data_IF_186138251266
#
_entry.id   IF_186138251266
#
_cell.length_a   1.000
_cell.length_b   1.000
_cell.length_c   1.000
_cell.angle_alpha   90.00
_cell.angle_beta   90.00
_cell.angle_gamma   90.00
#
_symmetry.space_group_name_H-M   'P 1'
#
loop_
_entity.id
_entity.type
_entity.pdbx_description
1 polymer ?
#
# COMPACT_ATOMS: atom_id res chain seq x y z
N UNK A 1 30.15 12.54 13.91
CA UNK A 1 29.01 14.36 13.40
C UNK A 1 27.26 14.09 12.93
N UNK A 2 26.23 14.63 13.80
CA UNK A 2 25.08 14.24 12.99
C UNK A 2 23.83 14.39 14.43
N UNK A 3 22.85 14.84 14.02
CA UNK A 3 21.63 14.94 14.63
C UNK A 3 20.84 13.49 15.17
N UNK A 4 20.90 12.77 16.52
CA UNK A 4 19.99 11.96 16.41
C UNK A 4 18.53 11.97 16.47
N UNK A 5 17.53 11.47 16.73
CA UNK A 5 16.25 11.44 17.05
C UNK A 5 16.36 11.61 18.33
N UNK A 6 14.88 12.27 18.58
CA UNK A 6 14.56 12.25 20.42
C UNK A 6 13.57 11.71 21.37
N UNK A 7 13.72 10.51 20.77
CA UNK A 7 13.05 9.28 21.29
C UNK A 7 13.71 7.95 20.90
N UNK A 8 13.19 7.35 21.96
CA UNK A 8 13.60 5.58 22.08
C UNK A 8 12.99 4.82 21.82
N UNK A 9 11.78 5.40 22.01
CA UNK A 9 10.61 4.20 21.96
C UNK A 9 9.16 4.62 20.84
N UNK A 10 8.83 3.95 20.56
CA UNK A 10 7.07 4.76 19.99
C UNK A 10 6.32 5.32 21.08
N UNK A 11 5.25 5.87 20.20
CA UNK A 11 4.36 7.01 21.09
C UNK A 11 2.89 6.28 21.53
N UNK A 12 3.54 5.46 22.58
CA UNK A 12 2.15 4.82 23.10
C UNK A 12 0.99 5.20 23.70
N UNK A 13 -0.36 4.92 23.30
CA UNK A 13 -1.60 5.66 23.15
C UNK A 13 -2.30 4.33 24.42
N UNK A 14 -3.43 4.74 25.12
CA UNK A 14 -4.29 4.43 25.65
C UNK A 14 -5.35 4.15 25.09
N UNK A 15 -5.91 4.95 23.96
CA UNK A 15 -7.29 5.41 23.31
C UNK A 15 -7.26 4.67 21.98
N UNK A 16 -8.68 4.34 21.57
CA UNK A 16 -8.81 4.18 20.38
C UNK A 16 -8.10 4.62 19.32
N UNK A 17 -8.34 4.18 18.26
CA UNK A 17 -8.27 4.77 16.89
C UNK A 17 -9.09 5.68 16.96
N UNK A 18 -9.12 7.14 16.27
CA UNK A 18 -10.02 7.96 15.77
C UNK A 18 -11.11 7.73 14.99
N UNK A 19 -11.16 7.11 13.80
CA UNK A 19 -11.75 6.99 12.47
C UNK A 19 -12.75 6.19 12.63
N UNK A 20 -13.20 5.23 13.73
CA UNK A 20 -14.47 4.68 14.02
C UNK A 20 -15.24 5.88 14.98
N UNK A 21 -15.01 6.25 15.65
CA UNK A 21 -15.54 7.23 16.22
C UNK A 21 -16.54 8.49 15.88
N UNK A 22 -15.24 8.85 14.67
CA UNK A 22 -15.23 10.43 14.03
C UNK A 22 -16.32 10.23 13.11
N UNK A 23 -16.10 8.86 12.35
CA UNK A 23 -17.09 7.94 11.22
C UNK A 23 -18.67 7.91 12.05
N UNK A 24 -18.74 8.08 12.74
CA UNK A 24 -20.14 7.62 13.45
C UNK A 24 -21.19 9.14 13.78
N UNK A 25 -19.49 9.71 14.53
CA UNK A 25 -20.09 10.97 14.64
C UNK A 25 -21.08 11.82 13.14
N UNK A 26 -19.92 12.28 12.20
CA UNK A 26 -20.10 12.36 10.68
C UNK A 26 -21.65 11.80 9.83
N UNK A 27 -21.44 10.77 10.23
CA UNK A 27 -22.88 10.08 9.70
C UNK A 27 -23.96 10.18 10.24
N UNK A 28 -23.95 10.71 11.90
CA UNK A 28 -25.19 11.58 12.56
C UNK A 28 -25.58 13.07 12.09
N UNK A 29 -23.95 13.58 12.33
CA UNK A 29 -24.32 15.27 11.97
C UNK A 29 -24.78 15.44 10.25
N UNK A 30 -23.98 14.69 9.50
CA UNK A 30 -24.13 15.05 7.90
C UNK A 30 -24.33 13.31 7.21
N UNK A 31 -26.09 13.01 7.45
CA UNK A 31 -26.55 11.90 6.86
C UNK A 31 -25.98 11.43 5.46
N UNK A 32 -26.58 12.66 5.16
CA UNK A 32 -25.92 12.67 3.19
C UNK A 32 -24.88 12.45 3.04
N UNK A 33 -23.46 12.66 3.47
CA UNK A 33 -22.37 11.78 3.21
C UNK A 33 -22.45 10.43 2.68
N UNK A 34 -23.21 9.66 3.29
CA UNK A 34 -23.67 8.20 2.61
C UNK A 34 -24.14 8.53 0.95
N UNK A 35 -24.04 9.34 0.59
CA UNK A 35 -24.52 9.57 -1.22
C UNK A 35 -22.93 9.38 -1.56
N UNK A 36 -21.94 9.34 -0.82
CA UNK A 36 -20.66 9.75 -1.87
C UNK A 36 -19.82 8.93 -2.07
N UNK A 37 -20.75 6.90 -1.17
CA UNK A 37 -19.65 6.19 -1.17
C UNK A 37 -20.57 5.41 -2.73
N UNK A 38 -19.49 4.66 -3.57
CA UNK A 38 -19.78 3.97 -4.94
C UNK A 38 -18.79 3.68 -5.70
N UNK A 39 -18.96 3.88 -7.23
CA UNK A 39 -18.06 3.54 -7.90
C UNK A 39 -17.42 4.72 -8.28
N UNK A 40 -16.19 4.99 -8.24
CA UNK A 40 -15.82 5.90 -9.69
C UNK A 40 -15.48 5.07 -10.98
N UNK A 41 -16.76 5.82 -11.50
CA UNK A 41 -16.63 5.44 -13.39
C UNK A 41 -15.03 5.19 -13.96
N UNK A 42 -14.42 6.56 -13.57
CA UNK A 42 -13.53 6.75 -14.51
C UNK A 42 -11.84 6.18 -14.33
N UNK A 43 -11.74 6.10 -13.13
CA UNK A 43 -10.48 5.24 -12.70
C UNK A 43 -10.10 4.37 -13.49
N UNK A 44 -11.01 3.23 -13.92
CA UNK A 44 -11.05 1.78 -14.66
C UNK A 44 -9.76 2.86 -16.24
N UNK A 45 -10.65 3.75 -16.66
CA UNK A 45 -10.23 4.65 -17.89
C UNK A 45 -8.73 5.12 -17.51
N UNK A 46 -8.70 5.97 -16.71
CA UNK A 46 -7.78 6.31 -16.28
C UNK A 46 -6.19 5.33 -16.11
N UNK A 47 -6.56 4.48 -15.31
CA UNK A 47 -5.72 3.30 -14.91
C UNK A 47 -5.42 2.78 -16.26
N UNK A 48 -6.37 1.99 -16.72
CA UNK A 48 -5.98 1.67 -18.20
C UNK A 48 -4.72 2.63 -19.00
N UNK A 49 -5.00 3.81 -19.52
CA UNK A 49 -4.20 4.71 -19.82
C UNK A 49 -3.38 4.96 -19.43
N UNK A 50 -2.78 4.88 -18.24
CA UNK A 50 -1.90 5.01 -17.87
C UNK A 50 -0.54 3.47 -17.56
N UNK A 51 -1.40 2.28 -17.67
CA UNK A 51 -1.08 1.41 -18.02
C UNK A 51 -0.23 1.44 -19.61
N UNK A 52 -0.86 1.25 -20.39
CA UNK A 52 -0.96 1.56 -22.08
C UNK A 52 -0.09 2.59 -22.09
N UNK A 53 0.43 3.70 -21.38
CA UNK A 53 1.35 4.63 -21.67
C UNK A 53 2.79 4.02 -21.27
N UNK A 54 2.59 3.40 -20.12
CA UNK A 54 3.87 2.86 -19.50
C UNK A 54 4.83 1.76 -20.37
N UNK A 55 3.42 0.81 -21.31
CA UNK A 55 4.15 -0.34 -21.91
C UNK A 55 4.27 0.68 -23.67
N UNK A 56 4.01 1.49 -23.67
CA UNK A 56 4.40 2.72 -24.96
C UNK A 56 5.69 3.37 -24.57
N UNK A 57 6.03 3.40 -23.44
CA UNK A 57 7.28 4.20 -23.12
C UNK A 57 8.30 3.04 -22.96
N UNK A 58 8.16 1.99 -22.75
CA UNK A 58 8.57 0.78 -22.47
C UNK A 58 9.21 0.58 -24.48
N UNK A 59 8.06 0.71 -25.23
CA UNK A 59 8.68 0.74 -26.69
C UNK A 59 9.62 1.76 -26.88
N UNK A 60 9.39 3.02 -26.90
CA UNK A 60 9.77 4.24 -27.00
C UNK A 60 11.51 4.01 -26.50
N UNK A 61 11.52 3.78 -25.41
CA UNK A 61 12.94 3.24 -24.60
C UNK A 61 13.66 2.28 -25.23
N UNK A 62 13.19 1.60 -25.29
CA UNK A 62 13.75 -0.44 -26.07
C UNK A 62 15.63 0.03 -26.22
N UNK A 63 16.06 1.27 -27.04
CA UNK A 63 16.83 1.52 -27.90
C UNK A 63 17.41 2.79 -27.57
N UNK A 64 16.82 3.25 -26.11
CA UNK A 64 17.76 4.21 -26.05
C UNK A 64 18.98 4.36 -25.05
N UNK A 65 19.74 5.29 -24.89
CA UNK A 65 20.96 5.67 -23.74
C UNK A 65 20.16 5.50 -22.92
N UNK A 66 21.33 5.19 -21.70
CA UNK A 66 20.52 4.38 -19.89
C UNK A 66 20.40 6.06 -19.42
N UNK A 67 21.37 7.06 -19.51
CA UNK A 67 21.15 8.44 -19.10
C UNK A 67 19.31 8.71 -19.36
N UNK A 68 19.38 8.50 -20.57
CA UNK A 68 18.18 9.10 -21.46
C UNK A 68 16.24 7.26 -20.37
N UNK A 69 17.05 6.59 -20.17
CA UNK A 69 16.24 5.77 -19.90
C UNK A 69 16.22 6.11 -18.12
N UNK A 70 17.52 6.68 -17.54
CA UNK A 70 17.06 7.05 -16.04
C UNK A 70 16.49 8.27 -15.36
N UNK A 71 16.49 9.61 -16.35
CA UNK A 71 15.90 10.68 -16.15
C UNK A 71 14.48 10.00 -16.38
N UNK A 72 14.00 9.39 -17.60
CA UNK A 72 12.36 8.92 -17.85
C UNK A 72 12.07 8.15 -16.31
N UNK A 73 12.69 6.77 -16.01
CA UNK A 73 12.36 6.53 -15.21
C UNK A 73 11.99 7.07 -13.75
N UNK A 74 12.72 8.39 -13.63
CA UNK A 74 12.38 9.14 -12.00
C UNK A 74 11.50 10.38 -12.91
N UNK A 75 11.20 10.80 -13.51
CA UNK A 75 10.39 12.09 -14.29
C UNK A 75 8.74 11.46 -14.84
N UNK A 76 8.71 10.24 -15.66
CA UNK A 76 8.07 9.62 -16.41
C UNK A 76 7.52 8.42 -15.59
N UNK A 77 8.48 7.61 -15.37
CA UNK A 77 8.57 5.89 -14.81
C UNK A 77 7.72 5.98 -13.74
N UNK A 78 8.61 7.03 -12.23
CA UNK A 78 8.16 7.25 -11.00
C UNK A 78 6.96 8.01 -10.46
N UNK A 79 6.57 9.28 -11.22
CA UNK A 79 5.42 9.21 -11.11
C UNK A 79 4.44 8.14 -11.76
N UNK A 80 4.11 8.38 -13.12
CA UNK A 80 3.12 6.85 -12.73
C UNK A 80 3.22 5.78 -12.54
N UNK A 81 4.22 5.42 -11.80
CA UNK A 81 4.04 4.27 -10.63
C UNK A 81 3.78 4.38 -9.69
N UNK A 82 3.95 5.56 -8.92
CA UNK A 82 3.23 6.38 -7.36
C UNK A 82 2.02 6.28 -8.12
N UNK A 83 1.22 6.83 -9.15
CA UNK A 83 0.07 6.91 -9.28
C UNK A 83 -0.68 5.36 -9.58
N UNK A 84 0.17 4.61 -9.93
CA UNK A 84 -0.85 3.37 -10.03
C UNK A 84 -0.67 2.56 -8.70
N UNK A 85 0.12 2.42 -8.04
CA UNK A 85 0.26 2.04 -6.55
C UNK A 85 -0.86 2.57 -5.73
N UNK A 86 -1.19 4.08 -6.20
CA UNK A 86 -2.17 4.54 -5.20
C UNK A 86 -3.55 4.21 -6.20
N UNK A 87 -3.87 3.96 -7.38
CA UNK A 87 -4.82 3.18 -7.91
C UNK A 87 -5.15 1.93 -7.51
N UNK A 88 -4.25 1.19 -7.32
CA UNK A 88 -4.35 -0.23 -6.55
C UNK A 88 -4.90 0.24 -4.78
N UNK A 89 -4.61 0.96 -4.36
CA UNK A 89 -5.05 1.43 -3.10
C UNK A 89 -6.50 1.79 -3.35
N UNK A 90 -6.86 2.49 -4.25
CA UNK A 90 -8.60 3.16 -4.28
C UNK A 90 -9.21 1.28 -4.47
N UNK A 91 -8.13 1.02 -5.41
CA UNK A 91 -9.16 -0.66 -6.03
C UNK A 91 -9.36 -1.67 -5.03
N UNK A 92 -8.74 -1.57 -4.37
CA UNK A 92 -8.75 -2.18 -3.01
C UNK A 92 -9.65 -1.64 -2.39
N UNK A 93 -10.22 -0.80 -1.87
CA UNK A 93 -11.53 -0.48 -0.98
C UNK A 93 -12.45 -0.76 -2.35
N UNK A 94 -12.66 -1.71 -3.66
CA UNK A 94 -13.58 -2.19 -4.19
C UNK A 94 -14.54 -0.81 -5.00
N UNK A 95 -13.43 0.26 -5.12
CA UNK A 95 -14.02 1.54 -5.52
C UNK A 95 -14.34 1.39 -6.85
N UNK A 96 -13.78 0.82 -8.02
CA UNK A 96 -13.43 0.66 -9.15
C UNK A 96 -14.73 -0.08 -10.05
N UNK A 97 -14.93 -1.55 -9.56
CA UNK A 97 -16.39 -1.88 -10.11
C UNK A 97 -17.61 -2.13 -8.64
N UNK A 98 -16.97 -1.65 -7.24
CA UNK A 98 -18.04 -1.63 -6.53
C UNK A 98 -17.86 -3.18 -5.46
N UNK A 99 -18.42 -3.41 -4.16
CA UNK A 99 -18.17 -4.46 -3.15
C UNK A 99 -19.07 -5.38 -4.37
N UNK A 100 -19.83 -5.73 -4.95
CA UNK A 100 -20.89 -6.43 -5.64
C UNK A 100 -20.13 -7.46 -6.70
N UNK A 101 -18.84 -7.10 -7.27
CA UNK A 101 -18.11 -7.29 -8.00
C UNK A 101 -16.65 -7.79 -7.81
N UNK A 102 -16.15 -8.02 -6.48
CA UNK A 102 -15.08 -8.06 -5.27
C UNK A 102 -14.01 -8.78 -6.77
N UNK A 103 -13.86 -9.95 -7.35
CA UNK A 103 -13.13 -10.25 -8.26
C UNK A 103 -12.65 -9.56 -9.63
N UNK A 104 -13.74 -8.59 -10.44
CA UNK A 104 -13.62 -7.88 -11.10
C UNK A 104 -12.49 -6.60 -10.75
N UNK A 105 -12.66 -6.24 -8.77
CA UNK A 105 -11.60 -5.15 -8.40
C UNK A 105 -10.11 -6.07 -8.56
N UNK A 106 -10.17 -7.38 -7.93
CA UNK A 106 -8.94 -7.94 -7.72
C UNK A 106 -7.97 -8.08 -9.28
N UNK A 107 -8.55 -8.80 -10.39
CA UNK A 107 -7.85 -8.69 -11.05
C UNK A 107 -7.88 -7.19 -12.44
N UNK A 108 -8.70 -5.94 -12.01
CA UNK A 108 -8.28 -4.84 -12.54
C UNK A 108 -7.41 -4.56 -11.64
N UNK A 109 -6.97 -4.90 -10.61
CA UNK A 109 -5.88 -4.33 -9.43
C UNK A 109 -5.06 -4.49 -9.89
N UNK A 110 -4.64 -6.24 -10.20
CA UNK A 110 -3.45 -7.12 -11.00
C UNK A 110 -2.69 -6.13 -12.44
N UNK A 111 -4.00 -5.76 -13.56
CA UNK A 111 -4.03 -5.18 -14.41
C UNK A 111 -2.91 -3.81 -13.98
N UNK A 112 -4.03 -2.72 -13.18
CA UNK A 112 -3.10 -1.89 -12.67
C UNK A 112 -1.59 -1.83 -12.21
N UNK A 113 -1.34 -3.04 -11.77
CA UNK A 113 -0.12 -3.45 -10.86
C UNK A 113 1.24 -3.96 -12.07
N UNK A 114 0.54 -3.55 -13.08
CA UNK A 114 1.62 -4.60 -14.61
C UNK A 114 2.85 -3.93 -14.46
N UNK A 115 2.81 -2.23 -14.97
CA UNK A 115 4.06 -1.34 -14.73
C UNK A 115 4.55 -1.57 -13.57
N UNK A 116 4.33 -1.93 -12.76
CA UNK A 116 5.19 -1.55 -11.26
C UNK A 116 6.07 -2.65 -11.06
N UNK A 117 6.59 -4.03 -12.11
CA UNK A 117 7.37 -4.81 -12.31
C UNK A 117 7.16 -5.70 -11.00
N UNK A 118 6.44 -5.95 -10.00
CA UNK A 118 6.59 -6.50 -8.59
C UNK A 118 5.25 -6.53 -8.27
N UNK A 119 4.64 -8.00 -8.20
CA UNK A 119 3.24 -8.19 -7.99
C UNK A 119 2.42 -7.77 -6.27
N UNK A 120 2.14 -6.64 -6.31
CA UNK A 120 2.07 -6.25 -5.09
C UNK A 120 0.43 -5.99 -5.14
N UNK A 121 -0.08 -6.01 -5.82
CA UNK A 121 -1.71 -5.62 -5.82
C UNK A 121 -2.48 -6.77 -4.69
N UNK A 122 -2.71 -7.71 -5.26
CA UNK A 122 -3.35 -8.90 -4.12
C UNK A 122 -2.88 -8.40 -2.74
N UNK A 123 -1.52 -8.75 -2.50
CA UNK A 123 -0.80 -8.10 -1.16
C UNK A 123 -1.19 -7.46 -0.48
N UNK A 124 -0.83 -6.44 -1.16
CA UNK A 124 -1.35 -4.66 -0.62
C UNK A 124 -2.60 -4.87 0.12
N UNK A 125 -3.73 -5.26 -0.50
CA UNK A 125 -4.83 -4.95 -0.01
C UNK A 125 -4.94 -5.89 0.81
N UNK A 126 -4.63 -6.95 1.13
CA UNK A 126 -5.01 -7.84 2.69
C UNK A 126 -4.03 -7.47 3.27
N UNK A 127 -3.35 -6.37 3.30
CA UNK A 127 -2.41 -5.82 4.79
C UNK A 127 -3.06 -4.50 4.54
N UNK A 128 -3.63 -3.43 3.58
CA UNK A 128 -3.66 -2.53 4.00
C UNK A 128 -5.13 -2.64 4.69
N UNK A 129 -6.26 -3.76 3.79
CA UNK A 129 -7.46 -3.39 4.87
C UNK A 129 -7.23 -3.19 6.31
N UNK A 130 -6.57 -4.32 6.75
CA UNK A 130 -6.08 -4.88 8.50
C UNK A 130 -5.66 -3.74 9.01
N UNK A 131 -4.82 -2.74 8.23
CA UNK A 131 -4.43 -1.71 8.71
C UNK A 131 -5.43 -0.15 8.95
N UNK A 132 -5.91 -0.28 7.95
CA UNK A 132 -7.41 0.57 8.53
C UNK A 132 -8.04 -0.13 9.75
N UNK A 133 -7.85 -1.39 10.02
CA UNK A 133 -8.85 -1.64 10.84
C UNK A 133 -8.28 -1.71 12.75
N UNK A 134 -6.74 -1.97 12.49
CA UNK A 134 -6.09 -2.09 13.31
C UNK A 134 -4.85 -0.76 13.31
N UNK A 135 -5.37 0.30 12.88
CA UNK A 135 -4.52 0.65 13.10
C UNK A 135 -3.67 1.29 14.20
N UNK A 136 -2.28 1.30 14.26
CA UNK A 136 -1.08 1.44 15.44
C UNK A 136 -0.85 0.34 16.41
N UNK A 137 -2.10 -0.99 15.88
CA UNK A 137 -2.06 -2.16 17.01
C UNK A 137 -0.76 -2.70 16.81
N UNK A 138 0.02 -3.29 17.77
CA UNK A 138 1.43 -3.26 18.09
C UNK A 138 0.96 -5.06 17.36
N UNK A 139 1.93 -5.40 16.20
CA UNK A 139 1.97 -6.80 15.34
C UNK A 139 0.82 -6.50 14.38
N UNK A 140 -0.14 -6.35 14.99
CA UNK A 140 -1.37 -6.28 13.43
C UNK A 140 -0.90 -5.32 12.41
N UNK A 141 -0.99 -3.86 12.65
CA UNK A 141 -0.55 -2.65 11.40
C UNK A 141 0.71 -3.21 10.84
N UNK A 142 0.95 -3.72 9.67
CA UNK A 142 2.28 -4.01 9.34
C UNK A 142 2.96 -2.73 8.66
N UNK A 143 2.16 -1.86 9.15
CA UNK A 143 2.80 -0.36 7.80
C UNK A 143 3.44 0.89 9.28
N UNK A 144 3.46 0.32 10.51
CA UNK A 144 4.07 0.36 11.64
C UNK A 144 5.93 -0.13 11.50
N UNK A 145 6.77 1.10 11.37
CA UNK A 145 8.23 0.07 11.67
C UNK A 145 8.72 -0.85 12.58
N UNK A 146 9.64 -1.87 12.04
CA UNK A 146 9.98 -2.96 13.10
C UNK A 146 10.79 -1.98 14.09
N UNK A 147 11.00 -2.76 15.37
CA UNK A 147 12.10 -1.90 16.47
C UNK A 147 12.94 -1.94 16.00
N UNK A 148 13.73 -3.34 15.29
CA UNK A 148 14.78 -2.92 14.34
C UNK A 148 15.04 -1.57 13.47
N UNK A 149 14.54 -1.41 12.80
CA UNK A 149 13.90 0.20 11.73
C UNK A 149 14.16 1.37 12.76
N UNK A 150 13.11 0.98 14.44
CA UNK A 150 13.25 1.91 14.77
C UNK A 150 14.72 2.82 15.51
N UNK A 151 15.29 1.58 15.91
CA UNK A 151 16.63 1.41 16.98
C UNK A 151 18.04 1.79 15.73
N UNK A 152 17.84 1.65 14.60
CA UNK A 152 18.94 1.78 13.95
C UNK A 152 19.05 2.77 12.75
N UNK A 153 18.21 3.20 12.46
CA UNK A 153 18.11 4.50 11.35
C UNK A 153 17.69 6.04 12.13
N UNK A 154 18.26 6.27 13.40
CA UNK A 154 18.25 6.90 14.45
C UNK A 154 19.20 8.06 14.42
N UNK A 155 20.00 8.45 13.18
CA UNK A 155 20.45 9.73 12.60
C UNK A 155 20.27 10.48 11.56
N UNK A 156 20.43 11.51 11.15
CA UNK A 156 19.95 12.28 9.62
C UNK A 156 20.32 11.32 8.65
N UNK A 157 21.97 10.89 8.20
CA UNK A 157 22.49 9.80 7.32
C UNK A 157 21.79 8.99 7.49
N UNK A 158 21.51 8.21 8.77
CA UNK A 158 20.72 6.92 8.58
C UNK A 158 19.35 6.71 8.11
N UNK A 159 18.57 7.99 8.88
CA UNK A 159 17.53 8.45 7.98
C UNK A 159 16.98 8.52 6.43
N UNK A 160 17.76 9.07 6.21
CA UNK A 160 18.23 9.11 4.98
C UNK A 160 18.43 7.87 4.20
N UNK A 161 19.21 7.38 4.53
CA UNK A 161 19.27 5.89 3.83
C UNK A 161 18.10 4.70 3.88
N UNK A 162 17.22 4.75 5.09
CA UNK A 162 15.83 4.37 5.41
C UNK A 162 14.89 4.77 4.24
N UNK A 163 14.71 6.14 3.81
CA UNK A 163 14.39 6.35 2.64
C UNK A 163 14.39 5.68 1.35
N UNK A 164 15.93 5.70 1.43
CA UNK A 164 15.97 5.05 0.19
C UNK A 164 15.72 3.73 0.01
N UNK A 165 15.60 3.13 1.04
CA UNK A 165 14.98 1.26 1.58
C UNK A 165 13.58 1.50 1.59
N UNK A 166 13.03 2.58 1.91
CA UNK A 166 11.73 1.91 1.85
C UNK A 166 10.84 1.54 1.10
N UNK A 167 11.05 1.25 -0.19
CA UNK A 167 10.45 0.18 -0.77
C UNK A 167 10.21 -1.24 -0.39
N UNK A 168 11.87 -2.02 -0.04
CA UNK A 168 12.02 -3.17 0.37
C UNK A 168 11.75 -2.83 1.79
N UNK A 169 11.63 -2.13 2.79
CA UNK A 169 10.66 -2.28 4.34
C UNK A 169 9.05 -2.92 3.75
N UNK A 170 8.47 -1.96 2.45
CA UNK A 170 7.20 -2.33 2.58
C UNK A 170 7.00 -3.33 1.98
N UNK A 171 7.76 -3.58 0.98
CA UNK A 171 7.73 -5.14 0.79
C UNK A 171 8.08 -6.46 1.80
N UNK A 172 9.13 -6.27 2.87
CA UNK A 172 9.03 -7.79 3.35
C UNK A 172 8.79 -7.21 5.25
N UNK A 173 8.09 -6.00 5.56
CA UNK A 173 7.84 -5.93 6.98
C UNK A 173 6.33 -6.68 7.37
N UNK A 174 5.44 -7.00 5.85
CA UNK A 174 4.56 -7.13 6.45
C UNK A 174 4.48 -8.66 6.80
N UNK A 175 5.74 -9.26 6.27
CA UNK A 175 6.24 -10.99 6.17
C UNK A 175 6.86 -10.95 7.55
N UNK A 176 7.44 -10.03 8.38
CA UNK A 176 8.14 -10.06 9.79
C UNK A 176 7.13 -9.68 10.55
N UNK A 177 6.39 -8.55 10.55
CA UNK A 177 5.22 -8.48 11.71
C UNK A 177 4.02 -9.07 11.54
N UNK A 178 3.28 -9.56 10.67
CA UNK A 178 1.88 -10.30 10.82
C UNK A 178 2.22 -11.08 9.58
N UNK A 179 2.65 -12.24 10.31
CA UNK A 179 2.91 -13.84 8.86
C UNK A 179 1.52 -13.98 8.47
N UNK A 180 1.09 -13.90 7.17
CA UNK A 180 -0.21 -14.68 6.66
C UNK A 180 0.36 -15.76 5.62
N UNK A 181 -0.37 -16.79 5.59
CA UNK A 181 -0.15 -17.84 4.57
C UNK A 181 -0.49 -17.25 3.04
N UNK A 182 0.29 -17.40 1.98
CA UNK A 182 -0.33 -17.04 0.74
C UNK A 182 -1.49 -17.35 0.37
N UNK A 183 -2.33 -16.72 -0.33
CA UNK A 183 -3.15 -16.81 -0.80
C UNK A 183 -3.82 -17.15 -2.44
N UNK A 184 -4.22 -18.03 -2.77
CA UNK A 184 -4.37 -18.18 -4.25
C UNK A 184 -4.42 -16.87 -5.34
N UNK A 185 -5.17 -15.77 -4.85
CA UNK A 185 -4.85 -14.92 -6.01
C UNK A 185 -3.16 -14.05 -5.84
N UNK A 186 -2.97 -14.44 -4.75
CA UNK A 186 -1.50 -14.09 -4.54
C UNK A 186 -0.53 -14.63 -5.62
N UNK A 187 -0.56 -15.94 -5.65
CA UNK A 187 -0.01 -16.71 -6.78
C UNK A 187 -0.53 -16.39 -7.63
N UNK A 188 -1.96 -16.37 -8.21
CA UNK A 188 -2.18 -15.48 -9.48
C UNK A 188 -1.45 -14.13 -10.15
N UNK A 189 -1.45 -13.65 -9.05
CA UNK A 189 -1.13 -12.46 -9.07
C UNK A 189 0.10 -12.38 -9.36
N UNK A 190 1.30 -13.13 -8.77
CA UNK A 190 2.88 -13.55 -9.23
C UNK A 190 2.97 -14.27 -9.91
N UNK A 191 1.95 -15.27 -10.66
CA UNK A 191 1.95 -15.51 -12.31
C UNK A 191 2.02 -14.48 -13.49
N UNK A 192 0.45 -13.56 -13.52
CA UNK A 192 0.34 -12.26 -14.28
C UNK A 192 1.55 -11.35 -14.24
N UNK A 193 2.15 -11.10 -13.31
CA UNK A 193 3.37 -10.33 -13.34
C UNK A 193 4.49 -10.73 -13.52
N UNK A 194 4.77 -11.73 -13.44
CA UNK A 194 5.95 -12.46 -13.51
C UNK A 194 5.52 -12.63 -15.64
N UNK A 195 4.44 -13.22 -16.29
CA UNK A 195 4.46 -13.51 -17.15
C UNK A 195 4.50 -11.88 -18.28
N UNK A 196 4.09 -11.20 -17.51
CA UNK A 196 4.18 -9.79 -18.25
C UNK A 196 5.46 -9.02 -18.08
N UNK A 197 6.37 -8.98 -17.26
CA UNK A 197 7.62 -8.97 -16.91
C UNK A 197 8.58 -9.20 -17.68
N UNK A 198 8.36 -10.84 -18.07
CA UNK A 198 9.21 -11.93 -19.42
C UNK A 198 8.45 -11.19 -20.82
N UNK A 199 7.40 -11.05 -20.47
CA UNK A 199 6.98 -10.23 -22.29
C UNK A 199 7.38 -9.25 -22.46
N UNK A 200 7.61 -7.58 -21.64
CA UNK A 200 8.61 -6.69 -21.81
C UNK A 200 9.74 -7.26 -21.81
N UNK A 201 10.84 -8.11 -21.08
CA UNK A 201 12.06 -8.28 -21.41
C UNK A 201 11.77 -8.52 -22.63
N UNK A 202 11.19 -10.06 -23.05
CA UNK A 202 11.28 -10.30 -24.85
C UNK A 202 10.65 -9.69 -25.83
N UNK A 203 10.19 -8.23 -25.40
CA UNK A 203 9.63 -7.71 -27.32
C UNK A 203 10.04 -6.00 -26.92
N UNK A 204 10.69 -5.89 -25.78
CA UNK A 204 11.34 -4.70 -25.64
C UNK A 204 12.62 -4.64 -24.90
N UNK A 205 13.21 -5.83 -24.25
CA UNK A 205 14.51 -5.84 -23.51
C UNK A 205 14.69 -5.39 -22.32
N UNK A 206 15.64 -5.66 -21.64
CA UNK A 206 16.24 -5.09 -20.65
C UNK A 206 16.06 -3.61 -19.94
N UNK A 207 16.17 -2.91 -20.85
CA UNK A 207 16.41 -1.56 -20.36
C UNK A 207 15.04 -1.24 -20.32
N UNK A 208 13.56 -1.30 -20.84
CA UNK A 208 12.54 -1.37 -20.45
C UNK A 208 11.84 -1.79 -19.23
N UNK A 209 12.57 -3.29 -18.81
CA UNK A 209 11.61 -3.83 -17.77
C UNK A 209 12.77 -3.38 -16.53
N UNK A 210 13.73 -2.70 -16.32
CA UNK A 210 14.45 -1.71 -15.70
C UNK A 210 13.64 -0.28 -15.40
N UNK A 211 13.25 -0.08 -16.60
CA UNK A 211 12.76 1.37 -16.51
C UNK A 211 11.09 1.37 -15.95
N UNK A 212 11.13 0.04 -15.51
CA UNK A 212 9.36 0.18 -14.58
C UNK A 212 10.03 0.01 -13.46
N UNK A 213 10.90 -1.40 -13.30
CA UNK A 213 11.55 -1.32 -11.57
C UNK A 213 11.82 -0.12 -11.14
N UNK A 214 12.77 0.59 -11.54
CA UNK A 214 13.53 1.70 -11.60
C UNK A 214 12.41 2.83 -11.04
N UNK A 215 11.14 3.52 -11.44
CA UNK A 215 10.13 3.96 -11.59
C UNK A 215 9.61 3.04 -10.33
N UNK A 216 9.29 2.32 -10.24
CA UNK A 216 8.92 1.71 -8.73
C UNK A 216 9.91 1.88 -7.45
N UNK A 217 10.84 1.56 -7.80
CA UNK A 217 11.58 1.84 -6.28
C UNK A 217 11.87 3.35 -6.21
N UNK A 218 12.28 4.42 -7.12
CA UNK A 218 12.70 5.63 -6.69
C UNK A 218 10.86 6.39 -6.48
N UNK A 219 10.18 5.96 -6.84
CA UNK A 219 9.07 6.03 -6.13
C UNK A 219 8.44 6.58 -5.20
N UNK A 220 8.77 4.98 -4.42
CA UNK A 220 8.25 4.52 -3.16
C UNK A 220 9.55 5.50 -2.02
N UNK A 221 11.22 5.63 -2.76
CA UNK A 221 12.23 6.16 -2.09
C UNK A 221 12.63 7.50 -2.08
N UNK A 222 12.74 8.07 -2.92
CA UNK A 222 13.90 9.54 -2.86
C UNK A 222 13.26 10.37 -3.60
N UNK A 223 12.19 9.96 -4.19
CA UNK A 223 11.10 10.34 -5.17
C UNK A 223 10.45 11.34 -4.44
N UNK A 224 9.53 12.94 -4.58
CA UNK A 224 9.16 13.85 -4.08
C UNK A 224 7.43 12.84 -3.31
N UNK A 225 6.91 12.11 -4.33
CA UNK A 225 5.93 11.27 -3.99
C UNK A 225 5.64 10.73 -3.13
N UNK A 226 7.21 9.97 -2.64
CA UNK A 226 7.17 8.98 -1.37
C UNK A 226 6.76 9.63 -0.19
N UNK A 227 6.86 10.82 -0.08
CA UNK A 227 6.67 11.81 1.40
C UNK A 227 4.98 11.56 1.40
N UNK A 228 4.41 11.06 0.68
CA UNK A 228 3.04 10.37 0.83
C UNK A 228 3.09 9.15 1.77
N UNK A 229 3.93 7.98 2.12
CA UNK A 229 4.27 7.13 3.21
C UNK A 229 4.66 7.65 4.28
N UNK A 230 5.49 8.80 4.14
CA UNK A 230 5.67 9.74 5.95
C UNK A 230 4.38 10.75 5.94
N UNK A 231 3.69 11.01 5.28
CA UNK A 231 2.87 12.15 5.66
C UNK A 231 1.82 11.23 6.25
N UNK A 232 1.46 10.22 6.23
CA UNK A 232 0.11 9.55 6.46
C UNK A 232 -0.19 9.48 7.74
N UNK A 233 0.90 8.47 8.67
CA UNK A 233 1.19 7.95 9.55
C UNK A 233 1.84 8.19 10.65
N UNK A 234 3.04 9.43 10.14
CA UNK A 234 3.88 9.51 11.16
C UNK A 234 3.47 10.67 11.80
N UNK A 235 4.03 10.63 13.29
CA UNK A 235 3.44 11.51 14.35
C UNK A 235 4.20 13.03 14.12
N UNK A 236 3.72 13.99 13.26
CA UNK A 236 4.24 15.18 13.11
C UNK A 236 3.77 16.33 14.13
N UNK A 237 2.07 15.60 14.71
CA UNK A 237 1.86 16.26 15.73
C UNK A 237 1.06 14.58 16.79
N UNK A 238 1.51 15.36 18.34
CA UNK A 238 1.72 13.82 19.26
C UNK A 238 0.13 13.12 19.02
N UNK A 239 -0.84 14.20 19.39
CA UNK A 239 -2.36 13.65 19.33
C UNK A 239 -2.87 13.60 18.11
N UNK A 240 -2.85 13.08 17.47
CA UNK A 240 -2.98 12.88 15.99
C UNK A 240 -2.27 11.68 14.85
N UNK A 241 -2.61 10.53 14.28
CA UNK A 241 -2.00 9.54 14.18
C UNK A 241 -2.33 9.33 12.99
N UNK A 242 -3.32 10.41 12.05
CA UNK A 242 -3.91 9.91 11.13
C UNK A 242 -3.40 11.55 10.22
N UNK A 243 -2.78 12.00 8.85
CA UNK A 243 -2.84 13.20 8.84
C UNK A 243 -3.37 13.25 7.14
N UNK A 244 -3.65 14.38 6.43
CA UNK A 244 -4.27 14.76 5.67
C UNK A 244 -3.39 15.25 4.83
N UNK A 245 -2.92 15.34 3.50
CA UNK A 245 -2.26 16.59 2.73
C UNK A 245 -2.85 16.97 1.59
N UNK A 246 -3.06 18.27 1.74
CA UNK A 246 -3.93 19.42 0.26
C UNK A 246 -2.95 19.63 -0.47
N UNK A 247 -2.06 19.43 -1.18
CA UNK A 247 -1.46 19.95 -2.30
C UNK A 247 -1.71 19.29 -3.48
N UNK A 248 -0.71 19.90 -4.71
CA UNK A 248 -0.96 19.75 -5.92
C UNK A 248 -0.32 17.64 -6.40
N UNK A 249 0.57 17.26 -5.45
CA UNK A 249 0.27 15.67 -6.02
C UNK A 249 -0.84 14.74 -5.86
N UNK A 250 -2.20 15.24 -5.18
CA UNK A 250 -3.71 15.17 -4.97
C UNK A 250 -3.89 14.71 -6.74
N UNK A 251 -3.50 15.76 -7.77
CA UNK A 251 -3.47 15.43 -9.23
C UNK A 251 -3.17 14.33 -9.69
N UNK A 252 -2.16 13.78 -9.32
CA UNK A 252 -1.33 12.37 -9.95
C UNK A 252 -1.65 11.01 -9.04
N UNK A 253 -2.41 11.42 -7.57
CA UNK A 253 -2.46 10.65 -6.64
C UNK A 253 -3.95 10.10 -6.28
N UNK A 254 -4.81 10.41 -7.09
CA UNK A 254 -6.29 10.10 -6.92
C UNK A 254 -6.84 10.94 -5.39
N UNK A 255 -6.39 11.84 -5.30
CA UNK A 255 -6.67 12.47 -3.76
C UNK A 255 -6.96 11.46 -2.76
N UNK A 256 -5.46 10.56 -2.75
CA UNK A 256 -5.57 9.79 -1.50
C UNK A 256 -4.81 10.82 -0.53
N UNK A 257 -4.33 11.77 -0.52
CA UNK A 257 -3.96 12.91 0.43
C UNK A 257 -5.01 13.41 1.19
N UNK A 258 -6.36 13.40 1.19
CA UNK A 258 -7.57 13.19 1.96
C UNK A 258 -7.63 12.20 3.07
N UNK A 259 -6.37 11.94 3.32
CA UNK A 259 -6.10 10.55 4.29
C UNK A 259 -6.90 10.29 5.63
N UNK A 260 -6.80 11.05 5.55
CA UNK A 260 -8.30 11.23 7.45
C UNK A 260 -9.21 10.94 6.98
N UNK A 261 -9.52 11.32 6.04
CA UNK A 261 -11.30 11.36 5.37
C UNK A 261 -11.45 10.25 4.52
N UNK A 262 -10.30 9.81 3.92
CA UNK A 262 -10.10 8.19 3.40
C UNK A 262 -10.28 7.51 4.74
N UNK A 263 -9.48 7.45 5.59
CA UNK A 263 -9.80 6.45 7.03
C UNK A 263 -11.08 6.21 7.43
N UNK A 264 -11.49 7.99 7.74
CA UNK A 264 -12.93 7.70 7.95
C UNK A 264 -14.18 6.92 6.96
N UNK A 265 -13.82 7.04 5.85
CA UNK A 265 -14.93 6.53 5.07
C UNK A 265 -13.68 5.40 3.58
N UNK A 266 -13.44 4.77 3.69
CA UNK A 266 -12.39 4.14 2.43
C UNK A 266 -13.09 3.41 1.75
N UNK A 267 -14.48 3.49 1.78
CA UNK A 267 -15.66 2.89 0.55
C UNK A 267 -15.99 4.10 -0.08
N UNK A 268 -15.67 5.74 -0.07
CA UNK A 268 -15.91 6.94 -0.91
C UNK A 268 -14.72 6.67 -1.82
N UNK A 269 -14.58 6.84 -3.14
CA UNK A 269 -13.84 6.89 -3.71
C UNK A 269 -12.53 8.43 -3.97
N UNK A 270 -11.73 8.55 -4.14
CA UNK A 270 -11.15 8.93 -4.00
C UNK A 270 -11.13 10.52 -4.27
N UNK A 271 -11.82 10.25 -5.72
CA UNK A 271 -12.26 11.74 -6.41
C UNK A 271 -13.82 12.49 -5.91
N UNK A 272 -14.18 11.57 -4.72
CA UNK A 272 -15.43 12.50 -3.38
C UNK A 272 -14.60 12.71 -2.09
N UNK A 273 -13.52 12.70 -2.14
CA UNK A 273 -12.97 12.90 -0.99
C UNK A 273 -12.69 14.53 -0.27
N UNK A 274 -12.57 15.04 -1.70
CA UNK A 274 -12.85 16.62 -1.38
C UNK A 274 -13.74 17.06 -1.43
N UNK A 275 -14.85 16.35 -1.77
CA UNK A 275 -16.53 16.51 -1.24
C UNK A 275 -16.82 16.56 0.32
N UNK A 276 -16.60 15.02 0.83
CA UNK A 276 -16.49 14.85 2.17
C UNK A 276 -15.79 15.85 3.11
N UNK A 277 -15.01 16.42 2.78
CA UNK A 277 -14.38 17.48 3.34
C UNK A 277 -15.03 18.57 3.50
N UNK A 278 -15.59 18.75 2.35
CA UNK A 278 -16.51 19.87 2.36
C UNK A 278 -17.60 19.99 2.87
N UNK A 279 -18.23 19.18 2.81
CA UNK A 279 -19.32 18.82 3.68
C UNK A 279 -19.39 18.54 5.64
N UNK A 280 -18.36 18.04 5.86
CA UNK A 280 -18.08 17.91 7.12
C UNK A 280 -16.90 18.63 7.69
N UNK A 281 -16.62 19.66 7.25
CA UNK A 281 -15.52 20.65 7.76
C UNK A 281 -15.42 20.91 9.22
N UNK A 282 -16.07 20.70 10.35
CA UNK A 282 -16.21 21.06 11.74
C UNK A 282 -15.23 19.84 12.10
N UNK A 283 -15.07 18.62 11.02
CA UNK A 283 -14.19 17.03 12.02
C UNK A 283 -13.21 17.50 11.31
N UNK A 284 -12.69 18.37 10.27
CA UNK A 284 -11.20 18.51 9.66
C UNK A 284 -11.21 19.42 9.36
N UNK A 285 -11.04 20.75 9.80
CA UNK A 285 -10.41 22.14 9.85
C UNK A 285 -9.31 22.30 10.91
N UNK A 286 -9.85 21.81 12.18
CA UNK A 286 -8.87 22.30 12.95
C UNK A 286 -7.79 20.79 12.96
N UNK A 287 -7.51 20.05 12.23
CA UNK A 287 -6.63 18.55 12.32
C UNK A 287 -5.42 19.40 11.59
N UNK A 288 -4.20 18.56 12.03
CA UNK A 288 -2.93 19.50 11.37
C UNK A 288 -2.88 19.09 9.72
N UNK A 289 -2.35 19.49 9.19
CA UNK A 289 -2.43 19.27 7.60
C UNK A 289 -1.00 19.67 7.12
N UNK A 290 -0.64 18.55 6.05
CA UNK A 290 0.66 19.10 5.48
C UNK A 290 0.23 19.50 3.80
N UNK A 291 1.13 20.63 3.46
CA UNK A 291 1.29 21.01 2.28
C UNK A 291 2.14 20.84 1.05
N UNK A 292 3.44 20.03 1.63
CA UNK A 292 4.65 19.89 0.99
C UNK A 292 4.91 18.33 0.87
N UNK A 293 5.03 17.92 0.03
CA UNK A 293 5.38 15.92 0.43
C UNK A 293 6.93 16.41 -0.31
N UNK A 294 7.93 17.37 -0.55
CA UNK A 294 9.23 17.42 -0.52
C UNK A 294 9.61 17.80 1.01
N UNK A 295 8.90 18.86 2.05
CA UNK A 295 8.92 19.09 3.13
C UNK A 295 9.39 18.14 4.15
N UNK A 296 8.02 17.23 3.85
CA UNK A 296 7.97 16.08 4.60
C UNK A 296 9.20 15.23 4.38
N UNK A 297 9.71 14.75 3.79
CA UNK A 297 10.41 13.57 2.98
C UNK A 297 11.97 14.69 3.72
N UNK A 298 11.94 16.18 4.01
CA UNK A 298 13.00 16.71 4.71
C UNK A 298 13.01 16.67 5.77
N UNK A 299 11.62 16.89 6.44
CA UNK A 299 11.51 17.23 8.13
C UNK A 299 11.40 15.90 8.71
N UNK A 300 11.36 14.43 7.97
CA UNK A 300 11.80 13.21 8.17
C UNK A 300 13.27 12.99 8.56
N UNK A 301 14.01 13.77 7.61
CA UNK A 301 15.31 13.33 7.42
C UNK A 301 16.18 14.11 8.49
N UNK A 302 16.12 15.40 8.48
CA UNK A 302 16.23 16.36 9.70
C UNK A 302 15.56 17.15 10.64
N UNK A 303 14.85 16.61 11.41
CA UNK A 303 13.81 16.80 12.21
C UNK A 303 14.31 15.97 13.58
N UNK A 304 15.24 15.85 14.24
CA UNK A 304 14.91 14.91 15.59
C UNK A 304 13.98 14.13 16.05
N UNK A 305 12.72 15.15 16.12
CA UNK A 305 11.24 14.35 16.38
C UNK A 305 11.07 13.68 15.24
N UNK A 306 11.39 13.48 14.12
CA UNK A 306 10.96 12.19 13.16
C UNK A 306 12.06 11.63 13.27
N UNK A 307 11.64 10.16 12.59
CA UNK A 307 12.04 9.20 12.32
C UNK A 307 11.28 7.70 12.50
N UNK A 308 11.89 6.60 12.24
CA UNK A 308 10.74 5.51 12.48
C UNK A 308 10.06 5.14 13.97
N UNK A 309 10.43 5.79 14.90
CA UNK A 309 9.84 5.76 16.03
C UNK A 309 8.89 6.65 16.00
N UNK A 310 8.84 7.59 15.10
CA UNK A 310 7.85 8.96 15.15
C UNK A 310 6.21 8.10 15.06
N UNK A 311 5.47 7.16 15.50
CA UNK A 311 4.24 6.53 14.84
C UNK A 311 3.74 6.10 16.49
N UNK A 312 2.49 6.24 16.21
CA UNK A 312 1.78 6.03 17.50
C UNK A 312 1.60 4.24 17.38
N UNK A 313 1.10 3.64 18.62
CA UNK A 313 1.23 2.15 18.77
C UNK A 313 -0.09 2.06 19.73
N UNK A 314 -0.58 0.85 20.25
CA UNK A 314 -1.50 0.63 21.08
C UNK A 314 -1.56 -1.10 21.15
N UNK A 315 -1.81 -1.39 22.66
CA UNK A 315 -2.43 -2.84 22.42
C UNK A 315 -3.08 -3.34 21.82
N UNK A 316 -2.77 -4.67 21.03
CA UNK A 316 -3.65 -5.09 19.67
C UNK A 316 -4.83 -5.79 20.80
N UNK A 317 -6.36 -5.71 19.76
CA UNK A 317 -7.34 -6.08 20.69
C UNK A 317 -7.67 -7.51 20.39
N UNK A 318 -6.78 -7.91 19.22
CA UNK A 318 -7.31 -9.10 18.92
C UNK A 318 -5.64 -9.99 18.86
N UNK A 319 -5.62 -11.52 19.11
CA UNK A 319 -4.40 -11.85 18.52
C UNK A 319 -4.01 -12.00 16.78
N UNK A 320 -3.01 -12.28 16.66
CA UNK A 320 -2.47 -12.31 15.23
C UNK A 320 -3.42 -13.76 14.72
N UNK A 321 -4.09 -14.12 13.30
CA UNK A 321 -4.08 -15.05 13.26
C UNK A 321 -3.87 -15.71 11.68
N UNK A 322 -3.54 -16.72 11.71
CA UNK A 322 -2.24 -17.13 10.48
C UNK A 322 -3.48 -18.41 9.85
N UNK A 323 -3.83 -17.64 8.45
CA UNK A 323 -5.07 -18.43 7.78
C UNK A 323 -4.80 -18.14 6.17
N UNK A 324 -5.11 -19.27 5.50
CA UNK A 324 -4.93 -19.07 3.77
C UNK A 324 -6.38 -19.50 3.33
N UNK A 325 -6.83 -18.97 2.13
CA UNK A 325 -7.81 -19.14 1.52
C UNK A 325 -7.41 -19.45 0.06
N UNK A 326 -7.68 -21.20 -0.27
CA UNK A 326 -6.81 -22.22 -0.98
C UNK A 326 -8.00 -22.36 -2.14
N UNK A 327 -8.94 -22.10 -2.51
CA UNK A 327 -10.14 -22.44 -3.65
C UNK A 327 -9.57 -23.13 -4.23
N UNK A 328 -8.72 -22.31 -5.02
CA UNK A 328 -7.63 -23.11 -6.76
C UNK A 328 -7.22 -24.49 -6.23
N UNK A 329 -6.67 -24.78 -4.88
CA UNK A 329 -5.90 -26.21 -4.38
C UNK A 329 -7.33 -27.22 -5.00
N UNK A 330 -8.91 -26.71 -4.22
CA UNK A 330 -9.70 -27.94 -4.60
C UNK A 330 -10.19 -27.58 -5.83
N UNK A 331 -10.15 -26.95 -6.73
CA UNK A 331 -10.10 -27.10 -8.50
C UNK A 331 -9.51 -27.42 -9.18
N UNK A 332 -8.13 -27.42 -9.16
CA UNK A 332 -7.64 -28.36 -9.53
C UNK A 332 -6.71 -29.58 -9.30
N UNK A 333 -7.36 -29.92 -7.21
CA UNK A 333 -7.60 -31.23 -7.14
C UNK A 333 -8.81 -31.98 -7.62
N UNK A 334 -9.91 -31.14 -8.47
CA UNK A 334 -11.13 -31.82 -8.90
C UNK A 334 -10.72 -32.07 -10.30
N UNK A 335 -9.88 -31.11 -10.96
CA UNK A 335 -9.65 -31.33 -12.21
C UNK A 335 -8.40 -32.41 -12.45
N UNK A 336 -7.34 -32.81 -11.27
CA UNK A 336 -6.57 -33.54 -11.52
C UNK A 336 -7.03 -34.52 -11.45
N UNK A 337 -8.27 -34.77 -10.67
CA UNK A 337 -9.37 -35.90 -10.00
C UNK A 337 -9.87 -36.49 -11.67
N UNK A 338 -10.61 -35.45 -12.15
CA UNK A 338 -11.11 -35.92 -13.01
C UNK A 338 -10.09 -36.27 -14.70
N UNK A 339 -8.99 -35.90 -14.56
CA UNK A 339 -8.11 -36.56 -15.63
C UNK A 339 -7.36 -37.61 -15.22
N UNK A 340 -7.83 -38.24 -14.49
CA UNK A 340 -7.15 -39.47 -13.34
C UNK A 340 -5.98 -39.55 -13.13
N UNK A 341 -5.57 -38.33 -12.30
CA UNK A 341 -4.43 -38.01 -11.39
C UNK A 341 -4.47 -37.91 -10.27
N UNK A 342 -4.38 -39.12 -9.68
CA UNK A 342 -5.01 -39.68 -8.44
C UNK A 342 -3.96 -39.05 -7.29
N UNK A 343 -2.81 -38.89 -7.42
CA UNK A 343 -1.43 -39.22 -6.21
C UNK A 343 -1.24 -37.63 -5.86
N UNK A 344 -1.60 -36.62 -6.50
CA UNK A 344 -1.08 -35.01 -6.05
C UNK A 344 -0.54 -35.08 -4.28
N UNK A 345 -1.95 -35.65 -3.30
CA UNK A 345 -2.27 -35.57 -2.15
C UNK A 345 -0.59 -35.91 -1.40
N UNK A 346 -0.43 -37.03 -1.97
CA UNK A 346 1.46 -37.47 -1.44
C UNK A 346 2.16 -36.87 -1.05
N UNK A 347 2.36 -35.64 -2.61
CA UNK A 347 3.67 -35.00 -2.59
C UNK A 347 3.29 -33.00 -1.85
N UNK A 348 2.04 -33.31 -1.94
CA UNK A 348 2.20 -31.59 -1.18
C UNK A 348 1.16 -31.84 0.19
N UNK A 349 0.78 -32.83 0.82
CA UNK A 349 -0.03 -32.63 1.71
C UNK A 349 0.19 -32.84 3.12
N UNK A 350 1.53 -32.09 3.42
CA UNK A 350 1.86 -32.07 4.82
C UNK A 350 1.60 -30.63 5.42
N UNK A 351 2.46 -30.07 4.09
CA UNK A 351 2.82 -28.47 4.25
C UNK A 351 1.39 -27.02 4.62
N UNK A 352 0.01 -27.77 3.83
CA UNK A 352 -0.97 -27.28 3.45
C UNK A 352 -1.98 -26.84 4.39
N UNK A 353 -2.25 -29.00 4.94
CA UNK A 353 -3.56 -29.04 5.65
C UNK A 353 -2.92 -28.22 7.19
N UNK A 354 -2.00 -27.91 7.50
CA UNK A 354 -1.05 -27.40 9.00
C UNK A 354 -1.20 -25.73 9.06
N UNK A 355 -1.39 -25.02 7.43
CA UNK A 355 -1.62 -23.84 7.32
C UNK A 355 -3.17 -23.16 8.01
N UNK A 356 -4.20 -24.23 7.84
CA UNK A 356 -5.82 -23.79 8.48
C UNK A 356 -5.95 -24.21 9.95
N UNK A 357 -5.02 -24.29 10.34
CA UNK A 357 -5.00 -25.46 12.11
C UNK A 357 -4.68 -24.77 12.80
N UNK A 358 -5.32 -23.54 13.19
CA UNK A 358 -4.66 -22.52 14.53
C UNK A 358 -4.72 -23.37 15.66
N UNK A 359 -4.65 -24.80 15.79
CA UNK A 359 -4.80 -25.16 17.17
C UNK A 359 -3.34 -25.94 17.18
N UNK A 360 -2.50 -25.39 16.31
CA UNK A 360 -1.10 -25.93 16.59
C UNK A 360 -0.43 -25.65 16.60
N UNK A 361 -0.11 -23.67 16.64
CA UNK A 361 0.78 -22.97 16.75
C UNK A 361 1.21 -22.03 18.23
N UNK A 362 0.44 -22.79 18.98
CA UNK A 362 0.69 -22.09 20.13
C UNK A 362 1.92 -22.03 20.98
N UNK A 363 3.41 -22.43 20.38
CA UNK A 363 4.42 -22.54 20.79
C UNK A 363 5.50 -22.09 20.00
N UNK A 364 6.20 -20.88 19.52
CA UNK A 364 7.40 -20.71 19.44
C UNK A 364 7.70 -18.71 19.45
#
# INVERSE_FOLDING_TARGET
MGQSVSRDDFIWTLTEQPHASRRRAIVEKYPEVKKLFGVDPSLKYVVASMVLFQILMCYLLQSSDWLLVLLQAYFCGGVINHALTLAIHDISHNTAFGNKYPLKNRFFGMFANLPIAIPISVSFKKYHVEHHRYLGEDGLDTDVPTTFEAQFFTTTYRKFVWLALQPFFYAFRPIIIYKKAPTDMEIVNAAVQVAFDLAILYFFGLKSLLYLLFGTVISMGLHPSAGHFISEHYSFKEDQETFSYYGPWNLCTFNVGYHVEHHDFPYIPGRDLPKLKAMAPDFYENLYQHTSMMQILGEFVFNPAMGPYARLKRTPRVEQEFYGNYPLFAYVEGLLHHIGVYRFKTFAGNGFNDLNNNSNKKLA
#
